data_IF_728582154343
#
_entry.id   IF_728582154343
#
_cell.length_a   1.000
_cell.length_b   1.000
_cell.length_c   1.000
_cell.angle_alpha   90.00
_cell.angle_beta   90.00
_cell.angle_gamma   90.00
#
_symmetry.space_group_name_H-M   'P 1'
#
loop_
_entity.id
_entity.type
_entity.pdbx_description
1 polymer ?
#
# COMPACT_ATOMS: atom_id res chain seq x y z
N UNK A 1 -0.25 -9.55 -17.29
CA UNK A 1 0.79 -8.84 -17.83
C UNK A 1 1.57 -8.03 -17.48
N UNK A 2 2.77 -8.04 -17.57
CA UNK A 2 3.44 -6.63 -16.80
C UNK A 2 4.62 -6.08 -18.20
N UNK A 3 4.06 -4.67 -18.00
CA UNK A 3 5.13 -3.50 -19.06
C UNK A 3 6.36 -3.96 -19.19
N UNK A 4 6.95 -5.00 -18.42
CA UNK A 4 8.56 -5.18 -18.55
C UNK A 4 9.25 -3.44 -18.80
N UNK A 5 10.04 -3.63 -20.27
CA UNK A 5 11.16 -2.65 -20.14
C UNK A 5 10.11 -0.68 -20.41
N UNK A 6 8.98 -1.49 -20.88
CA UNK A 6 8.42 -0.12 -21.06
C UNK A 6 7.77 0.64 -20.35
N UNK A 7 7.16 0.03 -19.15
CA UNK A 7 7.08 0.47 -17.54
C UNK A 7 7.58 1.65 -17.26
N UNK A 8 7.28 2.97 -17.13
CA UNK A 8 7.86 3.88 -15.98
C UNK A 8 6.76 4.33 -15.47
N UNK A 9 7.49 5.33 -14.63
CA UNK A 9 7.02 5.94 -13.39
C UNK A 9 5.70 6.88 -13.86
N UNK A 10 4.52 6.66 -12.70
CA UNK A 10 3.11 6.90 -13.06
C UNK A 10 3.46 8.82 -12.71
N UNK A 11 4.26 9.05 -12.57
CA UNK A 11 4.89 10.89 -12.39
C UNK A 11 3.66 11.42 -11.19
N UNK A 12 3.29 10.87 -10.01
CA UNK A 12 2.46 10.87 -8.64
C UNK A 12 3.78 11.58 -8.47
N UNK A 13 5.07 11.22 -7.70
CA UNK A 13 6.18 11.86 -7.03
C UNK A 13 6.21 13.38 -7.61
N UNK A 14 6.31 13.26 -9.26
CA UNK A 14 6.48 15.01 -9.73
C UNK A 14 5.52 16.26 -9.54
N UNK A 15 4.07 15.44 -9.26
CA UNK A 15 2.99 16.02 -9.46
C UNK A 15 3.12 16.64 -7.73
N UNK A 16 3.19 15.84 -7.01
CA UNK A 16 3.41 15.91 -4.96
C UNK A 16 4.03 16.61 -4.80
N UNK A 17 5.07 17.28 -5.95
CA UNK A 17 6.27 18.06 -5.63
C UNK A 17 6.63 19.03 -6.47
N UNK A 18 4.62 19.68 -7.11
CA UNK A 18 5.17 20.42 -8.12
C UNK A 18 5.73 20.22 -9.65
N UNK A 19 6.40 19.63 -9.83
CA UNK A 19 6.67 19.19 -11.21
C UNK A 19 5.75 18.89 -12.25
N UNK A 20 4.58 19.98 -12.66
CA UNK A 20 3.25 19.49 -13.63
C UNK A 20 4.03 18.75 -14.97
N UNK A 21 5.27 19.30 -15.15
CA UNK A 21 5.66 18.92 -16.67
C UNK A 21 6.13 17.51 -16.84
N UNK A 22 6.81 17.27 -16.19
CA UNK A 22 7.49 16.07 -15.88
C UNK A 22 6.44 15.00 -15.68
N UNK A 23 5.41 15.34 -14.83
CA UNK A 23 4.23 14.43 -14.69
C UNK A 23 3.71 14.41 -15.41
N UNK A 24 3.33 15.39 -16.62
CA UNK A 24 2.29 15.46 -18.27
C UNK A 24 3.43 14.21 -18.83
N UNK A 25 4.12 14.28 -19.17
CA UNK A 25 5.09 13.76 -19.84
C UNK A 25 4.77 12.11 -19.24
N UNK A 26 5.58 11.90 -18.16
CA UNK A 26 5.56 10.49 -17.54
C UNK A 26 4.14 9.92 -17.69
N UNK A 27 2.81 10.57 -17.40
CA UNK A 27 1.00 9.96 -17.77
C UNK A 27 1.18 9.75 -18.83
N UNK A 28 1.34 10.88 -20.07
CA UNK A 28 1.07 10.60 -21.74
C UNK A 28 1.89 9.53 -22.20
N UNK A 29 2.98 9.27 -21.77
CA UNK A 29 3.72 7.91 -21.96
C UNK A 29 3.10 6.81 -21.29
N UNK A 30 2.79 6.85 -20.25
CA UNK A 30 1.91 5.43 -19.92
C UNK A 30 0.94 5.49 -20.86
N UNK A 31 0.30 6.92 -20.73
CA UNK A 31 -1.57 6.37 -21.36
C UNK A 31 -1.54 5.95 -23.22
N UNK A 32 -0.53 6.86 -23.89
CA UNK A 32 -0.29 5.76 -24.99
C UNK A 32 0.26 4.34 -24.83
N UNK A 33 1.52 3.90 -24.17
CA UNK A 33 1.92 2.83 -23.90
C UNK A 33 0.75 2.31 -23.85
N UNK A 34 -0.29 2.33 -22.74
CA UNK A 34 -1.15 1.36 -22.45
C UNK A 34 -2.55 1.36 -23.60
N UNK A 35 -2.96 2.64 -23.92
CA UNK A 35 -3.40 2.34 -25.45
C UNK A 35 -2.82 1.75 -26.32
N UNK A 36 -1.76 1.57 -26.59
CA UNK A 36 -1.48 0.59 -28.05
C UNK A 36 -1.46 -0.43 -27.44
N UNK A 37 -1.32 -1.38 -26.63
CA UNK A 37 -1.40 -2.56 -25.88
C UNK A 37 -2.45 -2.82 -25.47
N UNK A 38 -4.43 -1.60 -26.04
CA UNK A 38 -5.36 -2.28 -25.64
C UNK A 38 -5.60 -2.58 -24.17
N UNK A 39 -4.73 -2.02 -23.13
CA UNK A 39 -4.51 -2.29 -21.65
C UNK A 39 -6.61 -1.65 -21.23
N UNK A 40 -7.23 -2.57 -20.74
CA UNK A 40 -8.43 -2.08 -19.81
C UNK A 40 -8.65 -2.05 -18.58
N UNK A 41 -8.01 -3.23 -18.33
CA UNK A 41 -7.39 -3.17 -16.22
C UNK A 41 -6.20 -3.15 -16.23
N UNK A 42 -5.88 -2.00 -15.57
CA UNK A 42 -4.33 -1.92 -14.50
C UNK A 42 -4.81 -2.17 -13.11
N UNK A 43 -3.81 -2.99 -12.45
CA UNK A 43 -4.00 -3.83 -10.99
C UNK A 43 -2.58 -2.73 -10.55
N UNK A 44 -2.68 -2.22 -9.56
CA UNK A 44 -1.53 -1.73 -9.09
C UNK A 44 -1.33 -2.30 -7.69
N UNK A 45 -0.03 -2.30 -7.32
CA UNK A 45 0.39 -2.50 -5.68
C UNK A 45 0.48 -1.33 -4.95
N UNK A 46 1.33 0.15 -5.40
CA UNK A 46 0.75 0.91 -5.15
C UNK A 46 -0.40 1.92 -5.01
N UNK A 47 -1.09 2.56 -3.86
CA UNK A 47 -2.23 3.32 -3.81
C UNK A 47 -1.70 4.77 -4.10
N UNK A 48 -0.20 5.21 -4.64
CA UNK A 48 -0.06 6.24 -4.89
C UNK A 48 -0.66 6.35 -6.55
N UNK A 49 0.33 5.35 -7.40
CA UNK A 49 -0.22 4.94 -8.36
C UNK A 49 -1.47 4.44 -8.95
N UNK A 50 -2.29 4.08 -7.87
CA UNK A 50 -3.72 3.69 -8.07
C UNK A 50 -4.46 5.21 -8.36
N UNK A 51 -4.37 5.91 -7.55
CA UNK A 51 -4.73 7.13 -7.49
C UNK A 51 -4.58 7.96 -8.47
N UNK A 52 -3.42 7.82 -8.80
CA UNK A 52 -2.91 8.56 -10.09
C UNK A 52 -3.12 8.14 -11.23
N UNK A 53 -3.32 6.89 -11.89
CA UNK A 53 -3.69 6.05 -12.94
C UNK A 53 -5.64 6.25 -13.28
N UNK A 54 -6.28 6.47 -11.50
CA UNK A 54 -7.58 5.93 -11.85
C UNK A 54 -7.79 7.81 -11.77
N UNK A 55 -7.99 8.55 -11.04
CA UNK A 55 -8.40 9.93 -10.92
C UNK A 55 -7.59 10.69 -11.39
N UNK A 56 -6.29 10.83 -12.03
CA UNK A 56 -5.85 11.63 -12.89
C UNK A 56 -5.25 11.81 -14.27
N UNK A 57 -4.98 10.41 -14.60
CA UNK A 57 -5.13 10.24 -15.88
C UNK A 57 -5.85 10.49 -17.09
N UNK A 58 -7.27 10.56 -16.62
CA UNK A 58 -8.68 11.14 -17.27
C UNK A 58 -8.50 12.46 -17.89
N UNK A 59 -7.57 12.93 -16.85
CA UNK A 59 -7.77 14.57 -17.43
C UNK A 59 -6.51 14.71 -18.75
N UNK A 60 -5.98 13.98 -19.01
CA UNK A 60 -5.01 13.70 -19.87
C UNK A 60 -5.38 12.41 -20.84
N UNK A 61 -6.81 11.89 -20.97
CA UNK A 61 -7.56 10.83 -21.87
C UNK A 61 -6.80 9.85 -21.66
N UNK A 62 -6.75 8.68 -20.52
CA UNK A 62 -6.35 7.91 -20.15
C UNK A 62 -7.56 7.58 -19.40
N UNK A 63 -8.50 6.38 -19.78
CA UNK A 63 -9.46 5.87 -19.22
C UNK A 63 -9.44 4.36 -18.97
N UNK A 64 -8.70 3.89 -17.77
CA UNK A 64 -8.66 2.51 -17.67
C UNK A 64 -9.32 2.31 -16.36
N UNK A 65 -9.83 0.76 -16.45
CA UNK A 65 -10.30 0.48 -14.86
C UNK A 65 -9.34 -0.20 -13.76
N UNK A 66 -8.55 0.85 -12.87
CA UNK A 66 -7.63 0.39 -12.10
C UNK A 66 -8.12 -0.42 -10.53
N UNK A 67 -7.64 -0.99 -10.32
CA UNK A 67 -7.63 -1.10 -9.06
C UNK A 67 -6.86 -2.10 -8.21
N UNK A 68 -6.74 -1.48 -6.82
CA UNK A 68 -5.55 -2.37 -6.14
C UNK A 68 -5.50 -3.23 -5.82
N UNK A 69 -4.18 -3.81 -6.10
CA UNK A 69 -3.89 -5.18 -5.13
C UNK A 69 -4.73 -6.06 -4.43
N UNK A 70 -5.01 -5.23 -3.00
CA UNK A 70 -5.70 -5.85 -2.07
C UNK A 70 -6.99 -5.90 -2.26
N UNK A 71 -7.61 -5.06 -3.30
CA UNK A 71 -9.09 -5.26 -3.90
C UNK A 71 -9.09 -6.74 -5.09
N UNK A 72 -7.84 -6.78 -5.42
CA UNK A 72 -7.78 -8.54 -6.30
C UNK A 72 -7.97 -9.30 -5.90
N UNK A 73 -7.18 -9.36 -4.53
CA UNK A 73 -6.73 -10.61 -3.32
C UNK A 73 -8.03 -10.81 -2.52
N UNK A 74 -8.67 -9.77 -2.28
CA UNK A 74 -9.59 -9.94 -1.60
C UNK A 74 -10.94 -11.12 -2.38
N UNK A 75 -11.21 -10.38 -3.92
CA UNK A 75 -11.82 -10.73 -4.44
C UNK A 75 -11.63 -12.42 -5.03
N UNK A 76 -9.82 -12.81 -4.83
CA UNK A 76 -9.94 -14.04 -5.29
C UNK A 76 -10.00 -15.00 -4.22
N UNK A 77 -9.79 -14.42 -3.08
CA UNK A 77 -9.89 -15.46 -1.75
C UNK A 77 -11.66 -15.60 -1.31
N UNK A 78 -12.43 -14.60 -1.52
CA UNK A 78 -13.77 -14.49 -1.37
C UNK A 78 -14.20 -15.72 -2.61
N UNK A 79 -13.57 -15.74 -3.69
CA UNK A 79 -14.44 -16.10 -4.76
C UNK A 79 -13.73 -17.84 -4.68
N UNK A 80 -13.02 -18.21 -4.03
CA UNK A 80 -12.06 -19.48 -3.67
C UNK A 80 -10.84 -19.88 -4.83
N UNK A 81 -10.92 -18.60 -5.30
CA UNK A 81 -9.80 -19.37 -6.22
C UNK A 81 -8.71 -18.98 -5.87
N UNK A 82 -8.49 -18.73 -4.12
CA UNK A 82 -6.84 -18.51 -3.80
C UNK A 82 -7.37 -19.69 -2.40
N UNK A 83 -7.12 -19.99 -2.01
CA UNK A 83 -7.54 -20.93 -0.55
C UNK A 83 -6.36 -20.46 0.34
N UNK A 84 -6.80 -20.10 1.44
CA UNK A 84 -6.20 -19.62 2.55
C UNK A 84 -6.15 -20.57 3.78
N UNK A 85 -5.21 -20.93 4.43
CA UNK A 85 -4.78 -21.65 5.11
C UNK A 85 -4.65 -20.79 6.65
N UNK A 86 -3.77 -21.65 7.72
CA UNK A 86 -3.60 -20.67 8.83
C UNK A 86 -2.64 -20.71 9.39
N UNK A 87 -2.43 -19.95 10.08
CA UNK A 87 -0.81 -19.56 10.65
C UNK A 87 -0.16 -20.96 11.93
N UNK A 88 0.83 -20.89 11.67
CA UNK A 88 1.20 -22.13 12.40
C UNK A 88 1.34 -21.74 14.04
N UNK A 89 1.04 -20.77 14.42
CA UNK A 89 0.89 -20.10 15.72
C UNK A 89 0.23 -18.68 15.60
N UNK A 90 -0.49 -18.61 16.82
CA UNK A 90 -0.92 -17.45 17.24
C UNK A 90 -0.17 -16.47 17.13
N UNK A 91 -0.99 -15.37 16.05
CA UNK A 91 -0.16 -14.33 15.61
C UNK A 91 -1.13 -13.40 15.22
N UNK A 92 -0.17 -12.17 16.18
CA UNK A 92 -1.15 -10.49 16.09
C UNK A 92 -0.56 -9.81 15.01
N UNK A 93 -1.34 -8.70 14.43
CA UNK A 93 -0.96 -7.85 13.01
C UNK A 93 -1.67 -6.90 13.59
N UNK A 94 -0.97 -5.61 13.24
CA UNK A 94 -1.72 -4.12 13.19
C UNK A 94 -1.84 -3.83 11.66
N UNK A 95 -2.54 -3.10 11.60
CA UNK A 95 -2.87 -3.16 10.27
C UNK A 95 -2.21 -1.53 9.81
N UNK A 96 -1.74 -1.09 9.32
CA UNK A 96 -1.87 0.82 8.83
C UNK A 96 -2.28 0.84 7.45
N UNK A 97 -3.36 2.15 7.97
CA UNK A 97 -3.98 2.10 6.77
C UNK A 97 -3.36 3.97 5.69
N UNK A 98 -2.89 3.11 4.18
CA UNK A 98 -1.96 4.00 3.32
C UNK A 98 -3.34 5.11 3.45
N UNK A 99 -3.18 6.04 3.54
CA UNK A 99 -3.49 7.32 3.21
C UNK A 99 -4.50 7.18 1.64
N UNK A 100 -3.43 7.27 0.74
CA UNK A 100 -4.04 6.94 -0.66
C UNK A 100 -4.72 6.26 -1.15
N UNK A 101 -4.97 4.79 -0.20
CA UNK A 101 -5.79 3.76 -0.60
C UNK A 101 -7.20 4.05 0.44
N UNK A 102 -6.95 4.58 1.34
CA UNK A 102 -8.36 5.34 2.55
C UNK A 102 -8.54 6.26 2.49
N UNK A 103 -8.26 7.31 2.77
CA UNK A 103 -8.43 8.80 2.72
C UNK A 103 -8.77 9.49 1.10
N UNK A 104 -8.67 9.18 0.38
CA UNK A 104 -8.05 9.48 -1.19
C UNK A 104 -9.55 8.70 -1.81
N UNK A 105 -9.18 7.21 -1.50
CA UNK A 105 -10.27 6.50 -2.36
C UNK A 105 -11.00 5.47 -1.95
N UNK A 106 -11.08 5.44 -0.17
CA UNK A 106 -12.16 4.78 0.55
C UNK A 106 -11.99 3.53 0.20
N UNK A 107 -10.66 3.23 0.31
CA UNK A 107 -10.97 1.94 0.69
C UNK A 107 -9.83 1.34 1.98
N UNK A 108 -11.22 0.72 2.90
CA UNK A 108 -10.32 0.47 3.88
C UNK A 108 -10.36 -1.22 4.53
N UNK A 109 -11.66 -1.63 3.39
CA UNK A 109 -11.40 -3.00 4.17
C UNK A 109 -10.80 -4.08 3.68
N UNK A 110 -10.44 -4.03 2.65
CA UNK A 110 -10.11 -5.11 1.55
C UNK A 110 -8.81 -5.33 2.01
N UNK A 111 -7.98 -4.47 2.76
CA UNK A 111 -6.26 -5.47 3.57
C UNK A 111 -6.96 -6.17 4.72
N UNK A 112 -7.72 -5.39 5.11
CA UNK A 112 -7.83 -6.48 6.47
C UNK A 112 -8.79 -8.21 6.59
N UNK A 113 -9.44 -8.02 5.13
CA UNK A 113 -10.26 -8.66 4.69
C UNK A 113 -9.42 -10.11 4.46
N UNK A 114 -8.52 -9.75 3.50
CA UNK A 114 -7.28 -10.25 3.61
C UNK A 114 -6.71 -10.64 4.82
N UNK A 115 -6.01 -10.22 5.75
CA UNK A 115 -5.45 -10.54 6.94
C UNK A 115 -6.28 -11.22 7.63
N UNK A 116 -7.50 -10.74 7.57
CA UNK A 116 -8.65 -11.79 8.65
C UNK A 116 -8.99 -12.77 8.21
N UNK A 117 -9.01 -13.27 6.98
CA UNK A 117 -9.29 -14.66 5.78
C UNK A 117 -8.00 -15.71 6.73
N UNK A 118 -7.41 -15.36 7.31
CA UNK A 118 -6.00 -16.42 7.78
C UNK A 118 -6.28 -16.78 8.95
N UNK A 119 -6.77 -18.20 9.28
CA UNK A 119 -6.95 -18.81 10.32
C UNK A 119 -5.67 -18.60 11.58
N UNK A 120 -5.96 -18.04 12.62
CA UNK A 120 -4.87 -18.30 13.50
C UNK A 120 -4.07 -16.91 13.89
N UNK A 121 -4.40 -16.16 13.22
CA UNK A 121 -4.61 -14.18 12.97
C UNK A 121 -5.40 -13.60 14.13
N UNK A 122 -4.81 -12.78 14.68
CA UNK A 122 -5.78 -11.72 15.44
C UNK A 122 -5.47 -10.25 15.11
N UNK A 123 -6.48 -9.80 14.46
CA UNK A 123 -5.78 -8.19 14.04
C UNK A 123 -6.35 -6.81 15.18
N UNK A 124 -4.84 -6.41 15.32
CA UNK A 124 -4.94 -5.58 16.84
C UNK A 124 -5.05 -4.55 15.86
N UNK A 125 -5.96 -3.47 16.49
CA UNK A 125 -6.18 -2.02 15.45
C UNK A 125 -5.12 -1.14 16.60
N UNK A 126 -4.76 -0.03 15.39
CA UNK A 126 -3.99 0.68 16.62
C UNK A 126 -4.87 1.86 16.72
N UNK A 127 -4.94 2.81 17.52
CA UNK A 127 -5.97 3.78 17.93
C UNK A 127 -6.27 5.14 16.97
N UNK A 128 -5.32 5.25 16.40
CA UNK A 128 -5.49 6.00 15.16
C UNK A 128 -6.00 5.22 13.30
N UNK A 129 -7.03 4.81 13.09
CA UNK A 129 -7.27 3.94 12.42
C UNK A 129 -8.48 4.39 11.36
N UNK A 130 -8.53 3.77 10.11
CA UNK A 130 -9.40 3.91 9.23
C UNK A 130 -9.86 5.46 9.06
N UNK A 131 -10.91 5.91 8.76
CA UNK A 131 -10.64 7.25 8.39
C UNK A 131 -9.80 8.34 9.14
N UNK A 132 -9.48 7.87 10.36
CA UNK A 132 -8.92 8.71 11.81
C UNK A 132 -7.26 8.22 11.53
N UNK A 133 -7.12 7.53 10.38
CA UNK A 133 -5.53 7.25 10.62
C UNK A 133 -4.60 7.85 10.33
N UNK A 134 -2.94 7.87 11.52
CA UNK A 134 -2.02 8.98 11.28
C UNK A 134 -0.99 8.45 9.80
N UNK A 135 -0.53 9.35 9.10
CA UNK A 135 0.70 9.48 8.31
C UNK A 135 1.70 8.24 8.41
N UNK A 136 1.74 7.65 7.06
CA UNK A 136 3.14 6.92 7.92
C UNK A 136 4.44 8.23 7.15
N UNK A 137 4.43 9.20 6.64
CA UNK A 137 5.28 10.71 6.91
C UNK A 137 5.82 10.13 5.03
N UNK A 138 5.07 9.29 4.04
CA UNK A 138 5.94 9.51 2.58
C UNK A 138 5.66 10.65 1.84
N UNK A 139 4.10 10.98 2.14
CA UNK A 139 3.34 11.48 1.30
C UNK A 139 3.82 13.43 0.79
N UNK A 140 3.69 13.53 -0.42
CA UNK A 140 3.20 15.02 -0.44
C UNK A 140 5.23 15.06 -1.08
N UNK A 141 6.18 13.92 -1.63
CA UNK A 141 7.43 13.42 -1.58
C UNK A 141 8.18 14.04 -0.09
N UNK A 142 7.76 13.85 0.70
CA UNK A 142 9.05 14.11 1.86
C UNK A 142 9.39 12.87 2.24
N UNK A 143 9.07 11.85 1.65
CA UNK A 143 10.13 10.49 2.02
C UNK A 143 11.34 10.97 1.35
N UNK A 144 11.60 11.94 0.46
CA UNK A 144 13.12 12.53 0.02
C UNK A 144 13.74 13.61 1.00
N UNK A 145 12.86 14.12 1.82
CA UNK A 145 13.42 15.06 2.72
C UNK A 145 13.62 15.09 3.73
N UNK A 146 14.57 15.69 4.71
CA UNK A 146 14.73 15.44 5.78
C UNK A 146 14.03 16.26 6.65
N UNK A 147 13.53 15.54 8.04
CA UNK A 147 12.86 16.12 9.21
C UNK A 147 13.49 16.75 9.74
N UNK A 148 13.92 18.05 9.63
CA UNK A 148 14.80 19.03 10.55
C UNK A 148 14.16 19.53 12.13
N UNK A 149 12.72 19.27 12.35
CA UNK A 149 12.39 20.07 13.34
C UNK A 149 10.73 18.71 14.08
N UNK A 150 10.94 18.84 14.81
CA UNK A 150 9.83 18.33 15.73
C UNK A 150 10.39 16.85 15.80
N UNK A 151 9.58 15.83 16.13
CA UNK A 151 9.46 14.08 15.65
C UNK A 151 9.18 14.27 14.48
N UNK A 152 10.01 12.93 14.04
CA UNK A 152 9.67 12.45 12.58
C UNK A 152 8.18 11.72 13.14
N UNK A 153 7.63 12.01 11.38
CA UNK A 153 6.26 11.66 11.32
C UNK A 153 6.16 9.66 11.71
N UNK A 154 7.13 9.05 10.73
CA UNK A 154 6.88 7.81 10.76
C UNK A 154 7.63 7.04 11.92
N UNK A 155 8.26 7.89 12.77
CA UNK A 155 8.65 7.69 14.13
C UNK A 155 7.33 7.14 15.20
N UNK A 156 6.33 8.69 15.11
CA UNK A 156 5.55 8.99 15.86
C UNK A 156 4.14 7.73 15.50
N UNK A 157 4.17 7.31 13.91
CA UNK A 157 3.26 6.14 13.69
C UNK A 157 3.56 4.60 13.93
N UNK A 158 4.69 4.57 14.23
CA UNK A 158 5.57 3.28 14.40
C UNK A 158 5.53 3.11 15.71
N UNK A 159 5.48 4.08 16.89
CA UNK A 159 5.47 3.83 18.51
C UNK A 159 3.82 3.50 18.36
N UNK A 160 3.23 4.18 17.97
CA UNK A 160 1.31 3.49 17.98
C UNK A 160 1.20 1.86 17.60
N UNK A 161 2.22 1.91 16.69
CA UNK A 161 1.97 0.25 16.09
C UNK A 161 2.86 -0.78 17.02
N UNK A 162 3.62 -0.04 18.03
CA UNK A 162 4.47 -1.33 18.73
C UNK A 162 3.39 -1.47 20.15
N UNK A 163 2.52 -0.43 20.61
CA UNK A 163 1.73 -0.06 21.52
C UNK A 163 0.56 -0.78 21.44
N UNK A 164 0.14 -1.10 20.22
CA UNK A 164 -0.61 -2.60 19.77
C UNK A 164 -0.16 -3.71 20.41
N UNK A 165 1.03 -4.02 20.88
CA UNK A 165 1.56 -5.23 21.55
C UNK A 165 1.26 -6.42 19.88
N UNK A 166 1.32 -6.05 18.78
CA UNK A 166 1.63 -6.43 17.50
C UNK A 166 2.41 -7.27 17.00
N UNK A 167 3.20 -8.65 16.29
CA UNK A 167 4.36 -9.00 16.28
C UNK A 167 4.90 -8.92 14.68
N UNK A 168 3.59 -7.93 14.08
CA UNK A 168 4.18 -7.91 12.76
C UNK A 168 2.60 -6.49 12.15
N UNK A 169 3.30 -5.90 11.74
CA UNK A 169 2.77 -4.27 10.95
C UNK A 169 2.37 -4.75 9.04
N UNK A 170 0.96 -5.15 8.98
CA UNK A 170 0.93 -5.18 7.98
C UNK A 170 0.26 -3.49 6.66
N UNK A 171 0.95 -3.83 5.81
CA UNK A 171 0.81 -2.80 5.08
C UNK A 171 0.20 -2.82 3.78
N UNK A 172 -0.51 -1.74 2.95
CA UNK A 172 -0.88 -2.20 1.80
C UNK A 172 -0.49 -1.04 0.61
N UNK A 173 0.96 -0.50 0.22
CA UNK A 173 1.78 0.58 -0.09
C UNK A 173 3.19 0.20 0.15
N UNK A 174 4.06 0.56 -0.79
CA UNK A 174 5.47 0.00 -1.22
C UNK A 174 5.93 1.76 0.12
N UNK A 175 5.83 2.66 0.13
CA UNK A 175 6.01 4.02 0.59
C UNK A 175 6.05 3.53 1.49
N UNK A 176 4.48 3.79 2.27
CA UNK A 176 3.97 3.25 4.20
C UNK A 176 5.24 1.55 4.32
N UNK A 177 5.30 0.63 3.58
CA UNK A 177 6.54 -0.23 3.65
C UNK A 177 7.96 0.67 3.93
N UNK A 178 8.04 1.07 3.32
CA UNK A 178 9.79 1.58 3.52
C UNK A 178 9.59 2.83 5.05
N UNK A 179 8.65 3.81 4.88
CA UNK A 179 8.60 4.50 6.17
C UNK A 179 8.82 3.73 7.43
N UNK A 180 7.44 2.47 7.74
CA UNK A 180 7.55 2.17 8.67
C UNK A 180 8.55 0.86 9.25
N UNK A 181 9.04 0.59 7.71
CA UNK A 181 10.32 -0.30 8.23
C UNK A 181 11.82 0.64 8.56
N UNK A 182 11.49 1.61 7.88
CA UNK A 182 12.30 2.59 8.70
C UNK A 182 12.54 3.00 10.15
N UNK A 183 11.23 3.41 10.52
CA UNK A 183 10.75 4.22 11.80
C UNK A 183 10.84 3.04 12.61
N UNK A 184 10.23 1.35 12.23
CA UNK A 184 10.57 0.16 13.14
C UNK A 184 12.46 0.28 13.54
N UNK A 185 13.31 0.01 12.45
CA UNK A 185 14.82 0.11 13.06
C UNK A 185 15.33 1.23 13.93
N UNK A 186 14.64 2.53 13.45
CA UNK A 186 15.09 3.58 13.73
C UNK A 186 14.85 3.87 15.79
N UNK A 187 13.65 2.94 15.90
CA UNK A 187 13.34 3.04 17.27
C UNK A 187 13.77 1.55 17.87
N UNK A 188 14.83 0.85 17.26
CA UNK A 188 14.87 -0.31 17.76
C UNK A 188 14.28 -1.71 17.59
N UNK A 189 13.24 -1.78 17.13
CA UNK A 189 12.11 -2.94 16.92
C UNK A 189 12.12 -3.39 15.65
N UNK A 190 13.43 -2.89 15.07
CA UNK A 190 13.43 -3.68 13.62
C UNK A 190 13.42 -5.45 13.18
N UNK A 191 14.07 -6.05 14.48
CA UNK A 191 14.02 -7.42 15.00
C UNK A 191 12.33 -8.07 15.54
N UNK A 192 12.05 -7.30 16.51
CA UNK A 192 11.27 -7.60 17.00
C UNK A 192 9.72 -7.79 16.59
N UNK A 193 9.25 -6.21 15.55
CA UNK A 193 7.90 -6.11 14.80
C UNK A 193 8.37 -6.00 13.20
N UNK A 194 7.94 -7.09 12.39
CA UNK A 194 8.01 -6.90 11.09
C UNK A 194 7.03 -5.92 10.20
N UNK A 195 7.78 -5.24 9.54
CA UNK A 195 6.78 -4.82 8.63
C UNK A 195 6.42 -5.80 7.26
N UNK A 196 5.26 -5.63 6.49
CA UNK A 196 5.21 -6.63 5.58
C UNK A 196 3.64 -6.11 5.09
N UNK A 197 3.84 -6.26 3.59
CA UNK A 197 2.81 -6.19 2.58
C UNK A 197 1.63 -7.24 2.92
N UNK A 198 0.88 -6.79 2.85
CA UNK A 198 -0.42 -8.02 3.08
C UNK A 198 -0.81 -9.39 1.85
N UNK A 199 -0.11 -9.01 0.81
CA UNK A 199 0.53 -9.88 -0.56
C UNK A 199 1.01 -10.86 0.26
N UNK A 200 2.79 -10.85 0.65
CA UNK A 200 3.63 -11.23 1.26
C UNK A 200 2.81 -11.88 2.20
N UNK A 201 1.77 -11.91 3.45
CA UNK A 201 1.53 -12.45 4.37
C UNK A 201 0.46 -13.13 4.05
N UNK A 202 -0.54 -12.96 3.23
CA UNK A 202 -1.54 -14.05 2.31
C UNK A 202 -0.24 -14.96 1.67
N UNK A 203 0.43 -14.82 1.18
CA UNK A 203 1.13 -15.98 0.45
C UNK A 203 2.03 -16.61 1.05
N UNK A 204 2.64 -16.68 2.31
CA UNK A 204 3.13 -17.27 3.50
C UNK A 204 2.19 -18.26 3.81
N UNK A 205 0.55 -17.65 3.99
CA UNK A 205 -0.39 -18.67 4.34
C UNK A 205 -1.25 -19.08 3.40
N UNK A 206 -0.83 -19.20 2.27
CA UNK A 206 -1.52 -20.44 1.46
C UNK A 206 -1.93 -21.66 1.91
N UNK A 207 -3.29 -22.02 1.38
CA UNK A 207 -3.06 -23.98 1.58
C UNK A 207 -2.40 -24.67 0.69
N UNK A 208 -1.16 -25.08 1.62
CA UNK A 208 -0.52 -25.67 0.84
C UNK A 208 -1.21 -27.55 1.12
N UNK A 209 -1.14 -27.71 -0.85
CA UNK A 209 -1.28 -28.95 -1.16
C UNK A 209 -0.80 -30.08 -0.22
#
# INVERSE_FOLDING_TARGET
AVLGPKEVCTGDSARRTGNEFVFQQLAIQNIETMNILDVKKVITQCPHCFNTIKNEYPQLGGNFEVIHHSQLLTELVQSGHIEVGSSDKPHVITYHDSCYLGRHNDIYTAPREIVGSIGGIEIREMKRQGTTSFCCGAGGGRMWMEEATGKKVNIERVEEAVETGADEVAVACPFCYIMMDDGMKEIGQGENVRVRDVSLILLDNLRKD
#
